data_IF_399490481557
#
_entry.id   IF_399490481557
#
_cell.length_a   1.000
_cell.length_b   1.000
_cell.length_c   1.000
_cell.angle_alpha   90.00
_cell.angle_beta   90.00
_cell.angle_gamma   90.00
#
_symmetry.space_group_name_H-M   'P 1'
#
loop_
_entity.id
_entity.type
_entity.pdbx_description
1 polymer ?
#
# COMPACT_ATOMS: atom_id res chain seq x y z
N UNK A 1 -16.80 -5.88 -26.21
CA UNK A 1 -15.67 -5.06 -26.42
C UNK A 1 -14.11 -6.37 -25.58
N UNK A 2 -13.30 -5.93 -26.42
CA UNK A 2 -12.19 -6.92 -26.10
C UNK A 2 -11.27 -5.89 -26.07
N UNK A 3 -10.56 -5.93 -24.24
CA UNK A 3 -9.86 -5.24 -23.91
C UNK A 3 -8.82 -5.01 -24.81
N UNK A 4 -8.02 -4.10 -24.95
CA UNK A 4 -6.94 -3.58 -25.52
C UNK A 4 -5.57 -4.88 -24.44
N UNK A 5 -4.51 -5.37 -25.40
CA UNK A 5 -3.43 -6.46 -24.91
C UNK A 5 -2.38 -5.61 -23.66
N UNK A 6 -2.34 -4.06 -24.12
CA UNK A 6 -1.51 -2.97 -23.42
C UNK A 6 -2.47 -3.03 -21.94
N UNK A 7 -3.92 -2.83 -21.92
CA UNK A 7 -4.68 -2.33 -20.79
C UNK A 7 -4.83 -3.67 -20.41
N UNK A 8 -5.02 -5.10 -20.57
CA UNK A 8 -4.91 -6.30 -20.13
C UNK A 8 -3.71 -6.63 -19.11
N UNK A 9 -2.01 -6.43 -19.60
CA UNK A 9 -0.83 -6.84 -19.28
C UNK A 9 -0.87 -5.72 -18.04
N UNK A 10 -1.22 -4.23 -18.40
CA UNK A 10 -1.53 -3.47 -16.98
C UNK A 10 -2.43 -3.90 -15.93
N UNK A 11 -3.28 -4.05 -16.61
CA UNK A 11 -4.55 -4.68 -14.80
C UNK A 11 -3.88 -6.06 -14.03
N UNK A 12 -3.44 -6.60 -14.63
CA UNK A 12 -2.34 -8.09 -13.79
C UNK A 12 -1.50 -7.10 -13.14
N UNK A 13 -0.69 -6.46 -13.64
CA UNK A 13 0.81 -6.19 -12.93
C UNK A 13 0.05 -5.36 -11.78
N UNK A 14 -0.89 -4.52 -12.29
CA UNK A 14 -1.68 -3.81 -11.09
C UNK A 14 -2.03 -4.44 -9.64
N UNK A 15 -2.89 -5.27 -10.65
CA UNK A 15 -3.43 -6.39 -9.15
C UNK A 15 -2.51 -7.20 -8.63
N UNK A 16 -1.36 -7.72 -9.30
CA UNK A 16 -0.17 -8.16 -8.46
C UNK A 16 0.91 -6.97 -7.57
N UNK A 17 0.94 -5.97 -7.85
CA UNK A 17 1.09 -4.70 -7.24
C UNK A 17 0.40 -4.44 -5.82
N UNK A 18 -0.98 -4.37 -6.26
CA UNK A 18 -1.94 -4.33 -4.83
C UNK A 18 -1.96 -5.74 -3.90
N UNK A 19 -1.92 -6.73 -4.19
CA UNK A 19 -2.19 -7.97 -3.35
C UNK A 19 -0.49 -7.90 -2.63
N UNK A 20 0.62 -7.25 -3.69
CA UNK A 20 1.96 -7.45 -2.52
C UNK A 20 1.93 -6.44 -1.46
N UNK A 21 1.70 -5.10 -2.31
CA UNK A 21 0.84 -3.90 -0.92
C UNK A 21 -0.33 -4.50 0.40
N UNK A 22 -0.63 -5.42 -0.19
CA UNK A 22 -1.48 -5.34 0.84
C UNK A 22 -0.73 -7.02 2.03
N UNK A 23 -0.26 -8.10 1.06
CA UNK A 23 0.46 -9.00 1.76
C UNK A 23 1.70 -8.31 2.56
N UNK A 24 1.98 -7.34 2.40
CA UNK A 24 3.30 -6.04 3.08
C UNK A 24 3.12 -6.05 4.84
N UNK A 25 1.74 -5.18 4.32
CA UNK A 25 1.01 -5.26 5.72
C UNK A 25 0.33 -6.25 6.23
N UNK A 26 -0.42 -6.71 6.14
CA UNK A 26 -0.76 -8.45 5.98
C UNK A 26 0.21 -9.05 7.32
N UNK A 27 1.96 -9.16 6.49
CA UNK A 27 2.95 -9.74 7.23
C UNK A 27 3.24 -8.41 9.08
N UNK A 28 3.33 -7.26 8.24
CA UNK A 28 3.66 -6.40 9.64
C UNK A 28 2.78 -6.29 10.54
N UNK A 29 1.76 -6.49 10.58
CA UNK A 29 0.49 -6.39 11.32
C UNK A 29 0.34 -8.05 12.00
N UNK A 30 0.81 -8.73 11.38
CA UNK A 30 0.45 -10.24 12.02
C UNK A 30 2.16 -11.02 12.37
N UNK A 31 2.45 -11.97 11.48
CA UNK A 31 3.69 -12.46 11.80
C UNK A 31 5.24 -11.64 12.17
N UNK A 32 5.67 -9.95 11.50
CA UNK A 32 6.64 -9.16 11.42
C UNK A 32 6.09 -8.18 12.92
N UNK A 33 4.95 -8.06 13.67
CA UNK A 33 4.83 -7.48 14.42
C UNK A 33 5.96 -6.99 15.60
N UNK A 34 6.55 -5.44 15.38
CA UNK A 34 7.84 -5.84 16.29
C UNK A 34 7.57 -5.86 18.11
N UNK A 35 6.20 -5.55 18.28
CA UNK A 35 5.69 -5.88 19.53
C UNK A 35 6.12 -7.48 19.48
N UNK A 36 5.43 -8.48 19.47
CA UNK A 36 4.80 -9.75 19.35
C UNK A 36 6.20 -10.18 19.09
N UNK A 37 7.13 -9.80 18.00
CA UNK A 37 8.21 -10.47 17.95
C UNK A 37 9.57 -9.80 18.97
N UNK A 38 9.41 -8.60 19.87
CA UNK A 38 10.62 -8.30 20.58
C UNK A 38 10.49 -8.88 21.90
N UNK A 39 9.04 -9.57 22.44
CA UNK A 39 8.63 -10.23 23.60
C UNK A 39 9.21 -11.82 23.54
N UNK A 40 8.93 -11.98 22.15
CA UNK A 40 9.56 -13.77 21.68
C UNK A 40 11.45 -13.56 21.86
N UNK A 41 11.62 -11.85 21.14
CA UNK A 41 13.26 -12.41 21.16
C UNK A 41 13.77 -12.15 22.51
N UNK A 42 12.92 -11.96 23.76
CA UNK A 42 13.53 -11.62 24.94
C UNK A 42 13.62 -12.97 25.41
N UNK A 43 12.42 -13.56 25.58
CA UNK A 43 12.28 -14.79 25.27
C UNK A 43 13.36 -16.24 25.21
N UNK A 44 13.27 -15.65 24.35
CA UNK A 44 14.43 -16.89 23.21
C UNK A 44 15.97 -16.65 23.75
N UNK A 45 16.29 -15.31 23.59
CA UNK A 45 17.59 -14.95 24.41
C UNK A 45 17.88 -15.27 25.88
N UNK A 46 16.57 -15.03 26.47
CA UNK A 46 16.80 -15.59 28.13
C UNK A 46 17.10 -17.12 28.18
N UNK A 47 16.42 -18.07 27.59
CA UNK A 47 16.52 -19.16 27.22
C UNK A 47 18.22 -19.69 27.12
N UNK A 48 18.34 -18.87 26.78
CA UNK A 48 20.29 -19.15 26.19
C UNK A 48 21.34 -18.19 27.18
N UNK A 49 20.61 -17.95 28.12
CA UNK A 49 21.60 -17.22 29.37
C UNK A 49 22.12 -15.54 28.61
N UNK A 50 20.98 -15.33 27.86
CA UNK A 50 21.64 -13.88 27.36
C UNK A 50 20.41 -12.85 27.87
N UNK A 51 20.83 -12.11 28.81
CA UNK A 51 20.08 -10.56 29.22
C UNK A 51 19.84 -9.80 28.27
N UNK A 52 18.51 -9.54 27.51
CA UNK A 52 18.52 -8.22 27.60
C UNK A 52 17.60 -7.16 27.41
N UNK A 53 17.08 -5.93 27.31
CA UNK A 53 16.11 -5.12 27.55
C UNK A 53 15.53 -5.23 26.54
N UNK A 54 14.23 -5.20 27.05
CA UNK A 54 12.57 -4.98 25.67
C UNK A 54 13.00 -3.70 24.91
N UNK A 55 13.79 -3.23 25.03
CA UNK A 55 14.32 -2.00 24.09
C UNK A 55 15.70 -2.52 22.86
N UNK A 56 16.36 -2.90 23.56
CA UNK A 56 17.53 -3.96 22.34
C UNK A 56 16.48 -4.75 21.32
N UNK A 57 15.10 -5.23 22.08
CA UNK A 57 15.02 -6.53 21.37
C UNK A 57 13.72 -5.71 20.33
N UNK A 58 13.60 -4.61 20.71
CA UNK A 58 12.40 -3.61 19.92
C UNK A 58 13.74 -3.80 17.94
N UNK A 59 14.52 -2.96 18.81
CA UNK A 59 15.45 -2.75 17.73
C UNK A 59 15.94 -4.33 16.76
N UNK A 60 15.86 -5.38 17.25
CA UNK A 60 15.90 -6.65 16.55
C UNK A 60 14.91 -6.80 15.81
N UNK A 61 14.15 -6.67 16.45
CA UNK A 61 12.41 -6.91 15.99
C UNK A 61 12.04 -6.35 14.32
N UNK A 62 12.69 -4.25 14.88
CA UNK A 62 12.32 -3.85 13.25
C UNK A 62 13.55 -4.08 12.28
N UNK A 63 14.63 -4.89 12.52
CA UNK A 63 15.29 -5.11 11.56
C UNK A 63 15.13 -6.41 10.90
N UNK A 64 14.35 -7.42 11.47
CA UNK A 64 13.77 -8.13 10.75
C UNK A 64 12.50 -7.98 9.93
N UNK A 65 12.16 -7.27 9.88
CA UNK A 65 10.70 -6.86 9.23
C UNK A 65 11.14 -5.40 8.44
N UNK A 66 12.65 -5.11 8.38
CA UNK A 66 13.51 -3.93 7.57
C UNK A 66 13.02 -4.30 6.28
N UNK A 67 13.25 -5.38 5.28
CA UNK A 67 13.54 -5.72 3.96
C UNK A 67 11.72 -5.60 3.56
N UNK A 68 10.85 -6.23 4.46
CA UNK A 68 9.66 -6.10 4.13
C UNK A 68 8.99 -4.16 3.51
N UNK A 69 9.75 -3.90 4.30
CA UNK A 69 9.13 -2.50 4.31
C UNK A 69 9.85 -1.99 3.43
N UNK A 70 11.06 -2.06 2.59
CA UNK A 70 11.38 -1.84 1.38
C UNK A 70 10.62 -2.67 0.24
N UNK A 71 10.69 -3.44 -0.15
CA UNK A 71 9.94 -3.78 -0.31
C UNK A 71 8.28 -3.24 -0.89
N UNK A 72 7.42 -2.95 0.52
CA UNK A 72 6.28 -2.13 0.08
C UNK A 72 6.36 -0.77 0.15
N UNK A 73 7.85 0.24 -0.29
CA UNK A 73 8.10 0.92 -0.45
C UNK A 73 8.15 0.92 -2.16
N UNK A 74 9.33 0.16 -2.88
CA UNK A 74 9.23 -0.17 -4.09
C UNK A 74 7.76 -0.94 -4.77
N UNK A 75 7.01 -1.17 -4.40
CA UNK A 75 5.45 -1.76 -4.51
C UNK A 75 4.84 -0.14 -4.71
N UNK A 76 5.01 0.68 -3.19
CA UNK A 76 4.34 1.40 -3.75
C UNK A 76 4.79 2.66 -5.09
N UNK A 77 6.22 2.67 -5.46
CA UNK A 77 6.20 3.26 -6.73
C UNK A 77 5.84 3.00 -7.38
N UNK A 78 5.65 1.70 -7.84
CA UNK A 78 5.31 0.33 -8.76
C UNK A 78 3.52 0.63 -8.90
N UNK A 79 2.92 1.03 -7.78
CA UNK A 79 1.36 1.68 -7.89
C UNK A 79 1.42 2.59 -8.51
N UNK A 80 1.94 3.91 -7.99
CA UNK A 80 2.27 5.04 -8.65
C UNK A 80 2.19 5.19 -10.12
N UNK A 81 3.32 4.43 -10.12
CA UNK A 81 3.44 4.45 -12.09
C UNK A 81 2.43 3.99 -12.84
N UNK A 82 1.99 2.69 -12.35
CA UNK A 82 0.98 2.36 -12.97
C UNK A 82 -0.51 2.92 -12.33
N UNK A 83 -0.66 3.80 -11.42
CA UNK A 83 -1.70 4.99 -11.73
C UNK A 83 -1.37 6.16 -12.89
N UNK A 84 -0.28 6.23 -12.87
CA UNK A 84 -0.27 7.64 -13.90
C UNK A 84 -0.09 6.63 -15.55
N UNK A 85 0.49 5.58 -15.90
CA UNK A 85 0.10 5.16 -16.80
C UNK A 85 -1.27 4.68 -16.88
N UNK A 86 -2.27 4.40 -16.19
CA UNK A 86 -3.94 4.20 -16.17
C UNK A 86 -4.62 5.53 -17.13
N UNK A 87 -4.23 6.48 -15.84
CA UNK A 87 -4.51 7.82 -16.44
C UNK A 87 -4.35 8.27 -17.94
N UNK A 88 -2.72 7.55 -18.57
CA UNK A 88 -2.87 8.46 -19.76
C UNK A 88 -3.38 7.36 -20.55
N UNK A 89 -3.64 5.88 -20.45
CA UNK A 89 -4.82 5.20 -21.08
C UNK A 89 -5.99 5.44 -20.76
N UNK A 90 -6.30 6.22 -19.89
CA UNK A 90 -7.62 6.92 -19.91
C UNK A 90 -7.78 7.73 -21.35
N UNK A 91 -6.56 8.78 -21.28
CA UNK A 91 -6.86 9.78 -21.81
C UNK A 91 -6.90 9.36 -23.30
N UNK A 92 -6.42 8.42 -23.85
CA UNK A 92 -5.82 7.92 -25.39
C UNK A 92 -7.02 6.90 -25.74
N UNK A 93 -7.96 6.97 -25.02
CA UNK A 93 -9.39 5.57 -25.31
C UNK A 93 -10.12 6.78 -25.87
N UNK A 94 -10.30 6.27 -26.85
CA UNK A 94 -11.52 6.73 -28.24
C UNK A 94 -12.72 6.00 -27.90
N UNK A 95 -12.59 5.22 -26.88
CA UNK A 95 -14.68 4.37 -26.63
C UNK A 95 -15.45 5.20 -26.36
N UNK A 96 -16.61 5.21 -27.22
CA UNK A 96 -17.70 6.10 -27.11
C UNK A 96 -17.69 5.98 -25.48
N UNK A 97 -18.20 6.70 -24.78
CA UNK A 97 -18.65 6.86 -23.61
C UNK A 97 -20.13 7.16 -23.62
N UNK A 98 -20.64 5.96 -22.51
CA UNK A 98 -22.27 6.33 -22.09
C UNK A 98 -21.93 7.20 -21.06
N UNK A 99 -23.14 8.02 -21.21
CA UNK A 99 -23.16 9.16 -19.70
C UNK A 99 -23.88 8.26 -18.77
N UNK A 100 -23.41 8.55 -17.40
CA UNK A 100 -23.76 7.87 -15.62
C UNK A 100 -25.12 7.77 -16.04
N UNK A 101 -25.79 9.02 -16.52
CA UNK A 101 -27.35 8.21 -16.18
C UNK A 101 -28.35 7.49 -17.09
N UNK A 102 -27.47 7.34 -18.23
CA UNK A 102 -28.39 6.74 -19.24
C UNK A 102 -27.73 4.72 -18.63
N UNK A 103 -27.00 4.83 -17.99
CA UNK A 103 -26.94 3.25 -17.36
C UNK A 103 -27.97 2.42 -16.91
N UNK A 104 -27.67 1.27 -16.95
CA UNK A 104 -28.91 0.33 -16.04
C UNK A 104 -28.19 0.52 -14.76
N UNK A 105 -28.77 0.09 -13.92
CA UNK A 105 -28.62 0.09 -12.20
C UNK A 105 -27.18 -1.15 -11.60
N UNK A 106 -26.98 -2.25 -12.20
CA UNK A 106 -25.71 -3.11 -12.59
C UNK A 106 -24.97 -2.17 -12.91
N UNK A 107 -25.18 -1.33 -14.15
CA UNK A 107 -23.83 -0.81 -14.72
C UNK A 107 -23.09 0.42 -13.97
N UNK A 108 -24.62 1.18 -13.38
CA UNK A 108 -24.24 2.28 -12.45
C UNK A 108 -23.29 1.60 -11.42
N UNK A 109 -23.55 0.68 -10.64
CA UNK A 109 -23.14 -0.15 -9.55
C UNK A 109 -21.62 -0.22 -9.41
N UNK A 110 -21.19 -1.04 -10.56
CA UNK A 110 -20.02 -1.02 -11.06
C UNK A 110 -19.02 0.07 -11.45
N UNK A 111 -19.73 1.02 -12.04
CA UNK A 111 -19.30 2.30 -12.28
C UNK A 111 -18.80 3.06 -11.22
N UNK A 112 -19.63 3.38 -10.00
CA UNK A 112 -19.08 3.68 -8.85
C UNK A 112 -17.88 2.91 -7.92
N UNK A 113 -17.94 1.58 -8.01
CA UNK A 113 -17.00 0.34 -7.28
C UNK A 113 -16.15 0.67 -8.02
N UNK A 114 -15.69 0.97 -9.49
CA UNK A 114 -14.40 1.69 -9.82
C UNK A 114 -14.50 3.14 -9.49
N UNK A 115 -15.23 4.41 -9.02
CA UNK A 115 -14.70 5.27 -8.78
C UNK A 115 -13.91 4.68 -7.18
N UNK A 116 -14.62 4.73 -6.39
CA UNK A 116 -14.32 4.18 -5.11
C UNK A 116 -13.06 3.36 -5.05
N UNK A 117 -13.08 2.41 -5.71
CA UNK A 117 -11.64 2.27 -6.12
C UNK A 117 -10.44 2.66 -6.25
N UNK A 118 -10.45 3.69 -7.50
CA UNK A 118 -9.85 4.39 -8.48
C UNK A 118 -9.14 5.44 -7.02
N UNK A 119 -10.35 6.22 -6.62
CA UNK A 119 -10.13 6.99 -5.25
C UNK A 119 -9.21 6.21 -4.14
N UNK A 120 -9.51 5.35 -3.88
CA UNK A 120 -8.57 4.76 -2.83
C UNK A 120 -7.09 4.62 -3.02
N UNK A 121 -6.98 4.04 -4.38
CA UNK A 121 -5.41 3.68 -4.79
C UNK A 121 -4.61 4.63 -4.77
N UNK A 122 -5.47 5.98 -5.29
CA UNK A 122 -4.92 7.21 -5.39
C UNK A 122 -4.85 7.63 -3.76
N UNK A 123 -5.59 7.54 -3.12
CA UNK A 123 -5.02 7.95 -1.76
C UNK A 123 -4.49 7.64 -1.15
N UNK A 124 -4.10 6.26 -1.26
CA UNK A 124 -2.87 5.36 -0.68
C UNK A 124 -1.65 5.62 -1.29
N UNK A 125 -1.73 6.12 -2.90
CA UNK A 125 -0.28 6.72 -3.29
C UNK A 125 0.08 7.69 -3.01
N UNK A 126 -0.51 9.14 -2.07
CA UNK A 126 -0.26 10.08 -2.42
C UNK A 126 -0.11 10.20 -0.67
N UNK A 127 -0.79 9.29 0.16
CA UNK A 127 -0.64 9.36 1.51
C UNK A 127 0.86 8.47 1.95
N UNK A 128 0.77 7.34 1.35
CA UNK A 128 2.57 6.46 1.61
C UNK A 128 3.00 7.75 0.84
N UNK A 129 3.06 8.28 -0.24
CA UNK A 129 4.32 9.42 -0.80
C UNK A 129 4.49 10.58 0.46
N UNK A 130 3.57 11.26 0.81
CA UNK A 130 3.75 12.28 1.83
C UNK A 130 4.48 11.29 3.57
N UNK A 131 4.06 10.36 3.50
CA UNK A 131 4.67 9.41 4.50
C UNK A 131 5.85 9.09 4.56
N UNK A 132 6.08 8.63 3.48
CA UNK A 132 7.81 8.46 3.19
C UNK A 132 8.68 9.97 2.88
N UNK A 133 8.47 11.10 2.01
CA UNK A 133 8.90 12.40 2.14
C UNK A 133 8.53 13.44 2.72
N UNK A 134 8.04 12.53 4.47
CA UNK A 134 7.75 14.06 4.94
C UNK A 134 8.24 15.05 5.45
N UNK A 135 9.78 14.45 5.50
CA UNK A 135 11.34 15.84 5.99
C UNK A 135 11.34 16.51 4.63
N UNK A 136 10.98 16.01 3.54
CA UNK A 136 11.59 16.43 2.51
C UNK A 136 10.60 17.78 1.83
N UNK A 137 9.41 17.92 2.42
CA UNK A 137 8.06 18.51 2.60
C UNK A 137 8.01 19.24 3.45
N UNK A 138 8.85 19.11 4.11
CA UNK A 138 8.92 20.47 5.62
C UNK A 138 7.72 19.69 6.28
N UNK A 139 7.06 18.75 6.27
CA UNK A 139 5.77 18.66 7.41
C UNK A 139 6.42 18.09 8.90
N UNK A 140 5.66 18.47 9.89
CA UNK A 140 5.79 17.81 11.40
C UNK A 140 5.69 16.17 11.24
N UNK A 141 6.69 16.00 12.54
CA UNK A 141 6.14 14.41 12.58
C UNK A 141 5.05 14.09 13.39
N UNK A 142 3.99 14.60 13.62
CA UNK A 142 2.98 14.44 14.34
C UNK A 142 2.22 14.78 13.40
N UNK A 143 1.97 15.01 12.02
CA UNK A 143 1.00 15.29 10.54
C UNK A 143 1.45 13.95 9.87
N UNK A 144 2.65 13.64 10.11
CA UNK A 144 3.26 12.38 9.27
C UNK A 144 2.68 10.69 9.97
N UNK A 145 2.21 11.55 10.79
CA UNK A 145 1.89 9.70 11.86
C UNK A 145 0.14 9.88 12.07
N UNK A 146 -0.14 10.72 12.04
CA UNK A 146 -1.96 11.37 11.83
C UNK A 146 -2.03 10.42 10.27
N UNK A 147 -1.53 10.84 9.06
CA UNK A 147 -1.65 9.99 7.90
C UNK A 147 -1.17 8.99 8.19
N UNK A 148 -0.01 8.53 8.72
CA UNK A 148 -0.21 6.99 8.58
C UNK A 148 -1.28 6.54 8.91
N UNK A 149 -1.56 6.81 10.41
CA UNK A 149 -2.75 6.16 11.02
C UNK A 149 -4.15 5.82 9.82
N UNK A 150 -4.09 6.98 9.10
CA UNK A 150 -5.33 7.25 8.14
C UNK A 150 -5.01 5.88 6.85
N UNK A 151 -4.07 6.38 6.45
CA UNK A 151 -3.29 5.47 5.50
C UNK A 151 -3.39 3.78 5.83
N UNK A 152 -2.94 3.35 7.16
CA UNK A 152 -3.52 1.78 7.90
C UNK A 152 -4.74 1.71 8.02
N UNK A 153 -6.00 2.38 7.87
CA UNK A 153 -7.19 2.35 8.19
C UNK A 153 -7.84 2.09 6.76
N UNK A 154 -7.21 2.36 5.74
CA UNK A 154 -7.86 2.36 4.12
C UNK A 154 -7.46 1.13 3.68
#
# INVERSE_FOLDING_TARGET
MKYSFSFRVWHWVNALVILGLLGTVFLRKTFLSWRTNSELIVDKLFDMDIDITILQAKILAKAIRAGMWEWHIILGYALVALLAYRIYLYFNDDSKREPFFSLTLHKKAVKLLYYIFYTTLLFMAISGFIIYFYKELGMSRSLAHNIKEIHELE
#
